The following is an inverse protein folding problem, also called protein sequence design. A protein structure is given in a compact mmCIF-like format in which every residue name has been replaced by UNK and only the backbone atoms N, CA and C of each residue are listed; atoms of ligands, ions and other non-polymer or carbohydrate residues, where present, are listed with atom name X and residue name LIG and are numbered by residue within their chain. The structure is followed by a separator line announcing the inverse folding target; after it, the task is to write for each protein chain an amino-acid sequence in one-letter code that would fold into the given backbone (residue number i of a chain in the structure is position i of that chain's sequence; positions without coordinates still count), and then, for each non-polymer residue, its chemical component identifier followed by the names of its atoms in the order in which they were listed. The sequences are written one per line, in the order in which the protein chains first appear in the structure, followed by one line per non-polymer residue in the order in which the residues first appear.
data_IF_471757480712
#
_entry.id   IF_471757480712
#
_cell.length_a   1.000
_cell.length_b   1.000
_cell.length_c   1.000
_cell.angle_alpha   90.00
_cell.angle_beta   90.00
_cell.angle_gamma   90.00
#
_symmetry.space_group_name_H-M   'P 1'
#
loop_
_entity.id
_entity.type
_entity.pdbx_description
1 polymer ?
#
# COMPACT_ATOMS: atom_id res chain seq x y z
N UNK A 1 -20.22 -7.21 -13.79
CA UNK A 1 -19.13 -6.83 -12.25
C UNK A 1 -17.84 -8.18 -12.44
N UNK A 2 -16.68 -7.50 -12.22
CA UNK A 2 -15.64 -7.75 -12.73
C UNK A 2 -15.20 -8.90 -11.96
N UNK A 3 -14.95 -10.23 -12.64
CA UNK A 3 -14.22 -11.44 -11.53
C UNK A 3 -13.08 -11.03 -10.45
N UNK A 4 -13.09 -12.19 -9.45
CA UNK A 4 -12.41 -12.03 -8.56
C UNK A 4 -10.79 -11.93 -9.16
N UNK A 5 -10.49 -12.60 -9.98
CA UNK A 5 -8.71 -12.55 -10.69
C UNK A 5 -8.92 -11.12 -11.35
N UNK A 6 -10.08 -10.58 -12.28
CA UNK A 6 -9.94 -9.16 -12.58
C UNK A 6 -9.54 -7.86 -11.15
N UNK A 7 -10.20 -8.33 -10.14
CA UNK A 7 -10.08 -7.42 -9.35
C UNK A 7 -8.62 -7.92 -8.29
N UNK A 8 -8.21 -9.17 -8.29
CA UNK A 8 -6.61 -9.26 -7.97
C UNK A 8 -6.05 -8.48 -8.84
N UNK A 9 -6.06 -8.22 -10.07
CA UNK A 9 -4.70 -7.82 -10.85
C UNK A 9 -4.72 -6.21 -10.65
N UNK A 10 -5.96 -5.85 -10.40
CA UNK A 10 -6.14 -4.19 -9.80
C UNK A 10 -5.59 -4.07 -8.98
N UNK A 11 -5.62 -5.28 -7.74
CA UNK A 11 -5.32 -4.85 -6.24
C UNK A 11 -3.41 -4.90 -6.30
N UNK A 12 -2.99 -5.99 -7.48
CA UNK A 12 -1.53 -5.75 -7.93
C UNK A 12 -0.92 -4.96 -8.24
N UNK A 13 -1.47 -4.10 -9.11
CA UNK A 13 -1.06 -3.12 -10.22
C UNK A 13 -0.91 -2.36 -8.84
N UNK A 14 -2.19 -1.83 -8.09
CA UNK A 14 -1.78 -0.75 -6.79
C UNK A 14 -1.24 -0.84 -5.90
N UNK A 15 -0.61 -2.04 -5.44
CA UNK A 15 0.65 -2.96 -5.05
C UNK A 15 1.91 -2.26 -5.49
N UNK A 16 1.90 -2.37 -6.57
CA UNK A 16 3.31 -1.98 -7.50
C UNK A 16 3.46 -0.18 -6.92
N UNK A 17 2.51 0.20 -8.13
CA UNK A 17 2.67 1.44 -7.82
C UNK A 17 2.68 2.40 -6.37
N UNK A 18 2.13 2.13 -5.65
CA UNK A 18 2.42 2.48 -4.11
C UNK A 18 3.81 2.12 -3.39
N UNK A 19 4.12 0.90 -4.02
CA UNK A 19 5.55 0.57 -3.07
C UNK A 19 6.60 1.38 -4.16
N UNK A 20 6.21 1.42 -5.44
CA UNK A 20 7.70 1.87 -6.53
C UNK A 20 7.57 3.53 -5.85
N UNK A 21 6.14 4.32 -5.42
CA UNK A 21 6.30 5.65 -5.35
C UNK A 21 6.61 5.92 -3.86
N UNK A 22 6.67 5.14 -3.35
CA UNK A 22 7.29 5.32 -1.94
C UNK A 22 8.81 5.19 -1.88
N UNK A 23 9.17 3.47 -2.53
CA UNK A 23 10.59 3.61 -2.79
C UNK A 23 11.17 4.10 -3.22
N UNK A 24 10.96 5.16 -4.36
CA UNK A 24 11.55 6.80 -5.11
C UNK A 24 11.48 7.69 -4.31
N UNK A 25 10.78 7.95 -3.32
CA UNK A 25 10.25 8.87 -2.37
C UNK A 25 11.52 8.60 -1.24
N UNK A 26 11.78 7.28 -0.61
CA UNK A 26 12.63 7.19 0.18
C UNK A 26 13.72 7.57 -0.15
N UNK A 27 14.12 6.83 -1.47
CA UNK A 27 15.54 6.96 -1.57
C UNK A 27 16.11 8.37 -2.19
N UNK A 28 15.12 9.30 -2.68
CA UNK A 28 15.59 10.42 -2.57
C UNK A 28 15.55 11.23 -1.54
N UNK A 29 14.93 11.00 -0.34
CA UNK A 29 15.55 11.47 0.63
C UNK A 29 16.53 10.79 1.76
N UNK A 30 17.15 9.87 1.49
CA UNK A 30 18.08 9.34 1.68
C UNK A 30 19.47 9.42 1.27
N UNK A 31 19.32 10.10 -0.09
CA UNK A 31 20.08 10.69 -0.86
C UNK A 31 19.91 12.32 -0.61
N UNK A 32 19.78 12.70 0.65
CA UNK A 32 19.71 14.19 1.17
C UNK A 32 18.59 15.19 0.48
N UNK A 33 17.72 14.95 -0.36
CA UNK A 33 16.56 15.26 -1.07
C UNK A 33 15.65 15.43 0.18
N UNK A 34 14.68 16.76 -0.39
CA UNK A 34 14.01 17.31 0.41
C UNK A 34 12.41 17.19 -0.41
N UNK A 35 11.40 17.44 -0.20
CA UNK A 35 10.27 17.09 -1.08
C UNK A 35 10.25 18.66 -1.60
N UNK A 36 10.13 19.54 -0.91
CA UNK A 36 10.85 20.65 -2.42
C UNK A 36 11.43 20.34 -3.44
N UNK A 37 12.40 20.32 -2.95
CA UNK A 37 13.30 19.98 -4.49
C UNK A 37 13.10 19.08 -5.33
N UNK A 38 12.46 17.80 -4.80
CA UNK A 38 11.99 17.11 -5.87
C UNK A 38 11.24 17.82 -6.69
N UNK A 39 11.73 17.43 -7.93
CA UNK A 39 10.87 17.91 -8.92
C UNK A 39 9.77 17.21 -9.68
N UNK A 40 9.62 15.41 -9.27
CA UNK A 40 8.73 14.92 -9.66
C UNK A 40 7.92 14.65 -8.60
N UNK A 41 7.10 15.52 -7.64
CA UNK A 41 6.74 15.19 -6.37
C UNK A 41 5.55 15.01 -6.68
N UNK A 42 4.39 15.88 -7.72
CA UNK A 42 3.41 15.58 -8.16
C UNK A 42 3.05 14.37 -8.37
N UNK A 43 3.46 14.03 -9.56
CA UNK A 43 3.77 12.84 -9.90
C UNK A 43 4.12 11.64 -9.61
N UNK A 44 4.79 11.60 -8.22
CA UNK A 44 5.06 10.45 -7.84
C UNK A 44 3.84 10.59 -6.42
N UNK A 45 3.35 11.73 -5.79
CA UNK A 45 1.76 11.83 -5.43
C UNK A 45 0.53 11.02 -6.06
N UNK A 46 0.65 11.36 -7.40
CA UNK A 46 -0.33 10.93 -7.94
C UNK A 46 -0.15 9.39 -8.06
N UNK A 47 0.80 9.12 -8.43
CA UNK A 47 0.79 7.93 -8.48
C UNK A 47 0.60 6.81 -7.19
N UNK A 48 1.38 7.57 -6.01
CA UNK A 48 0.91 6.69 -4.55
C UNK A 48 -0.42 6.59 -4.19
N UNK A 49 -1.23 8.17 -4.73
CA UNK A 49 -2.77 8.12 -4.53
C UNK A 49 -3.77 7.35 -5.16
N UNK A 50 -3.05 6.48 -6.84
CA UNK A 50 -3.83 5.80 -7.52
C UNK A 50 -3.48 4.60 -7.08
N UNK A 51 -2.17 4.07 -6.48
CA UNK A 51 -1.65 3.17 -6.19
C UNK A 51 -2.96 2.17 -4.57
N UNK A 52 -2.91 3.69 -4.20
CA UNK A 52 -3.73 3.12 -2.66
C UNK A 52 -5.28 2.93 -2.80
N UNK A 53 -5.53 3.55 -3.90
CA UNK A 53 -7.31 4.04 -4.33
C UNK A 53 -7.15 2.43 -5.10
N UNK A 54 -6.40 2.14 -5.99
CA UNK A 54 -6.72 0.39 -6.44
C UNK A 54 -6.21 -0.85 -5.58
N UNK A 55 -5.48 -0.30 -4.65
CA UNK A 55 -5.89 -1.44 -3.23
C UNK A 55 -6.79 -1.87 -3.10
N UNK A 56 -7.11 -0.64 -2.70
CA UNK A 56 -8.60 -0.80 -1.66
C UNK A 56 -9.90 -0.88 -3.03
N UNK A 57 -10.26 -0.80 -4.20
CA UNK A 57 -10.78 -0.98 -5.21
C UNK A 57 -10.39 -2.48 -5.41
N UNK A 58 -9.37 -2.69 -5.65
CA UNK A 58 -8.80 -4.54 -5.75
C UNK A 58 -9.54 -5.25 -4.96
N UNK A 59 -8.88 -5.24 -3.19
CA UNK A 59 -9.27 -5.29 -2.02
C UNK A 59 -10.81 -6.08 -1.93
N UNK A 60 -11.47 -5.06 -2.21
CA UNK A 60 -13.09 -4.91 -1.56
C UNK A 60 -13.80 -5.61 -2.72
N UNK A 61 -13.13 -5.46 -3.59
CA UNK A 61 -13.65 -5.69 -4.96
C UNK A 61 -14.00 -7.86 -5.02
N UNK A 62 -12.42 -8.27 -4.27
CA UNK A 62 -12.10 -9.39 -4.30
C UNK A 62 -12.99 -10.09 -2.82
N UNK A 63 -13.13 -8.86 -1.87
CA UNK A 63 -13.68 -9.60 -0.98
C UNK A 63 -15.11 -10.03 -0.99
N UNK A 64 -16.14 -8.84 -1.69
CA UNK A 64 -17.32 -9.26 -2.10
C UNK A 64 -17.55 -10.33 -3.40
N UNK A 65 -16.73 -11.07 -3.86
CA UNK A 65 -16.40 -11.98 -4.76
C UNK A 65 -16.31 -13.39 -4.03
N UNK A 66 -16.12 -13.01 -2.82
CA UNK A 66 -15.71 -14.98 -2.03
C UNK A 66 -17.22 -14.63 -0.78
N UNK A 67 -18.00 -13.29 -0.96
CA UNK A 67 -18.73 -13.54 -0.21
C UNK A 67 -19.28 -13.23 0.80
N UNK A 68 -18.17 -12.53 1.19
CA UNK A 68 -18.15 -11.31 2.32
C UNK A 68 -19.33 -10.69 2.67
N UNK A 69 -20.39 -10.42 3.16
CA UNK A 69 -21.49 -9.71 3.31
C UNK A 69 -21.82 -8.28 4.52
N UNK A 70 -21.75 -7.38 4.25
CA UNK A 70 -21.70 -6.35 4.92
C UNK A 70 -23.01 -6.63 6.27
N UNK A 71 -22.07 -6.38 6.88
CA UNK A 71 -22.67 -6.46 8.51
C UNK A 71 -22.21 -7.88 9.21
N UNK A 72 -21.23 -9.09 8.33
CA UNK A 72 -20.86 -9.42 9.09
C UNK A 72 -19.72 -9.28 9.44
N UNK A 73 -19.07 -9.95 10.84
CA UNK A 73 -18.17 -9.82 11.55
C UNK A 73 -17.14 -9.48 11.23
N UNK A 74 -16.32 -8.28 11.24
CA UNK A 74 -14.69 -7.91 10.43
C UNK A 74 -13.75 -8.80 10.99
N UNK A 75 -13.11 -9.71 9.69
CA UNK A 75 -12.23 -10.76 10.65
C UNK A 75 -11.27 -10.22 10.88
N UNK A 76 -10.15 -10.54 11.53
CA UNK A 76 -8.84 -9.91 12.30
C UNK A 76 -8.09 -9.76 11.24
N UNK A 77 -8.13 -10.86 10.34
CA UNK A 77 -6.51 -10.78 9.08
C UNK A 77 -7.09 -9.62 8.61
N UNK A 78 -8.43 -9.19 7.92
CA UNK A 78 -8.04 -8.13 7.08
C UNK A 78 -8.41 -6.93 7.78
N UNK A 79 -8.64 -6.77 9.41
CA UNK A 79 -7.97 -5.69 9.88
C UNK A 79 -6.32 -5.84 10.32
N UNK A 80 -6.05 -6.31 10.32
CA UNK A 80 -4.53 -6.46 9.78
C UNK A 80 -3.95 -5.92 8.21
N UNK A 81 -4.93 -6.23 7.31
CA UNK A 81 -4.75 -5.68 6.06
C UNK A 81 -4.51 -3.86 6.15
N UNK A 82 -5.84 -4.08 6.25
CA UNK A 82 -6.51 -2.44 6.58
C UNK A 82 -5.62 -1.29 7.38
N UNK A 83 -5.08 -2.26 8.68
CA UNK A 83 -4.02 -1.17 9.28
C UNK A 83 -2.82 -0.95 8.39
N UNK A 84 -2.75 -2.14 8.06
CA UNK A 84 -1.15 -1.62 6.72
C UNK A 84 -1.20 -0.53 5.93
N UNK A 85 -2.91 -0.90 5.03
CA UNK A 85 -2.82 -0.16 4.28
C UNK A 85 -2.48 1.45 4.17
N UNK A 86 -3.26 1.84 5.95
CA UNK A 86 -3.03 2.83 6.78
C UNK A 86 -2.22 3.38 6.66
N UNK A 87 -1.08 2.53 6.87
CA UNK A 87 0.31 3.25 7.76
C UNK A 87 0.96 3.36 6.00
N UNK A 88 0.65 2.98 5.19
CA UNK A 88 1.30 2.53 4.11
C UNK A 88 0.95 4.06 3.15
N UNK A 89 -0.52 4.30 3.43
CA UNK A 89 -0.74 5.64 2.55
C UNK A 89 -0.41 6.89 3.45
N UNK A 90 -0.31 6.81 4.48
CA UNK A 90 0.59 7.91 5.22
C UNK A 90 1.70 7.94 5.40
N UNK A 91 2.21 6.73 4.59
CA UNK A 91 4.11 6.65 5.02
C UNK A 91 4.85 7.91 3.82
N UNK A 92 4.39 8.43 3.02
CA UNK A 92 5.15 9.45 1.99
C UNK A 92 5.79 10.83 2.79
N UNK A 93 4.50 10.86 3.97
CA UNK A 93 5.24 11.77 5.14
C UNK A 93 6.37 11.67 5.47
N UNK A 94 6.95 10.66 5.85
CA UNK A 94 8.12 9.92 7.34
C UNK A 94 9.26 10.57 6.45
N UNK A 95 9.94 10.50 4.93
CA UNK A 95 11.26 10.34 4.95
C UNK A 95 11.56 11.59 4.83
N UNK A 96 10.87 12.26 4.53
CA UNK A 96 11.06 14.09 4.44
C UNK A 96 11.23 14.57 5.35
N UNK A 97 10.36 13.95 6.56
CA UNK A 97 10.41 14.49 7.88
C UNK A 97 11.53 14.04 8.62
N UNK A 98 11.73 12.71 8.25
CA UNK A 98 12.75 12.12 9.32
C UNK A 98 13.46 11.98 8.69
N UNK A 99 14.93 11.93 7.88
CA UNK A 99 15.29 10.92 6.57
C UNK A 99 15.80 10.26 7.30
N UNK A 100 16.71 9.76 8.15
CA UNK A 100 17.13 8.82 9.12
C UNK A 100 16.23 7.49 8.89
N UNK A 101 15.14 7.58 9.21
CA UNK A 101 14.32 6.60 9.14
C UNK A 101 13.66 5.63 7.33
N UNK A 102 14.28 6.77 6.76
CA UNK A 102 14.03 6.26 5.16
C UNK A 102 14.36 4.93 4.67
N UNK A 103 15.93 4.67 5.11
CA UNK A 103 16.24 3.42 4.93
C UNK A 103 15.06 2.26 5.26
N UNK A 104 15.03 2.66 6.83
CA UNK A 104 13.98 1.59 7.18
C UNK A 104 13.02 1.77 6.81
N UNK A 105 12.21 2.25 6.10
CA UNK A 105 11.48 2.92 5.33
C UNK A 105 11.18 1.51 4.37
N UNK A 106 12.47 1.48 3.33
CA UNK A 106 12.68 0.88 2.68
C UNK A 106 12.70 -0.88 2.62
N UNK A 107 13.20 -0.76 3.76
CA UNK A 107 13.47 -2.37 4.59
C UNK A 107 11.64 -2.73 4.74
N UNK A 108 10.96 -2.19 5.26
CA UNK A 108 9.88 -1.97 5.92
C UNK A 108 8.72 -2.21 4.86
N UNK A 109 9.23 -1.46 3.74
CA UNK A 109 7.93 -2.23 2.43
C UNK A 109 7.94 -3.47 1.89
N UNK A 110 8.96 -3.93 1.56
CA UNK A 110 8.77 -5.55 1.80
C UNK A 110 8.31 -6.56 2.91
N UNK A 111 8.37 -6.34 3.95
CA UNK A 111 8.24 -6.29 5.02
C UNK A 111 6.44 -6.71 5.35
N UNK A 112 6.27 -5.32 5.41
CA UNK A 112 4.91 -4.88 5.41
C UNK A 112 3.51 -5.78 4.36
N UNK A 113 4.45 -5.64 3.01
CA UNK A 113 3.84 -5.94 1.94
C UNK A 113 3.92 -7.57 1.76
N UNK A 114 4.83 -8.38 2.44
CA UNK A 114 4.75 -9.71 2.91
C UNK A 114 3.53 -10.06 3.90
N UNK A 115 3.52 -9.44 4.75
CA UNK A 115 2.50 -9.50 5.88
C UNK A 115 1.21 -9.68 5.36
N UNK A 116 1.23 -8.38 4.73
CA UNK A 116 -0.71 -8.40 3.97
C UNK A 116 -0.63 -8.95 3.21
N UNK A 117 0.15 -9.86 2.27
CA UNK A 117 -0.10 -11.09 1.38
C UNK A 117 -0.20 -12.48 2.39
N UNK A 118 -0.09 -12.40 3.51
CA UNK A 118 0.15 -13.46 4.67
C UNK A 118 -1.08 -13.87 4.57
N UNK A 119 -1.28 -12.56 5.37
CA UNK A 119 -2.76 -12.41 5.85
C UNK A 119 -3.93 -12.90 4.98
N UNK A 120 -3.94 -11.98 3.36
CA UNK A 120 -4.80 -12.38 2.68
C UNK A 120 -4.37 -13.95 2.12
N UNK A 121 -3.86 -14.41 2.08
CA UNK A 121 -3.58 -16.04 1.44
C UNK A 121 -3.76 -16.79 2.51
N UNK A 122 -3.36 -16.90 3.88
CA UNK A 122 -3.70 -17.92 4.58
C UNK A 122 -4.65 -17.64 5.67
N UNK A 123 -4.85 -16.28 6.19
CA UNK A 123 -6.49 -15.86 6.70
C UNK A 123 -5.95 -16.97 7.71
N UNK A 124 -4.87 -16.49 8.84
CA UNK A 124 -4.75 -17.33 10.20
C UNK A 124 -5.36 -17.04 11.00
N UNK A 125 -6.49 -15.92 11.47
CA UNK A 125 -7.36 -15.89 12.55
C UNK A 125 -8.74 -14.58 11.90
#
# INVERSE_FOLDING_TARGET
MFSRELYNVVHIIGIILLMSSLGGTALHAMNGGTNRDNQSRRFVTVLHSLGAFLILLGGFGMLARIGFRHGEVFPPWLAVKITIWILLAAAPFLPYRRPYLARWLMLGLPAFGGLAAFMGIYKPF
#
